data_IF_956539457286
#
_entry.id   IF_956539457286
#
_cell.length_a   1.000
_cell.length_b   1.000
_cell.length_c   1.000
_cell.angle_alpha   90.00
_cell.angle_beta   90.00
_cell.angle_gamma   90.00
#
_symmetry.space_group_name_H-M   'P 1'
#
loop_
_entity.id
_entity.type
_entity.pdbx_description
1 polymer ?
#
# COMPACT_ATOMS: atom_id res chain seq x y z
N UNK A 1 16.31 6.12 -3.60
CA UNK A 1 17.25 4.69 -3.16
C UNK A 1 16.32 4.41 -1.66
N UNK A 2 15.79 5.23 -0.67
CA UNK A 2 15.00 4.85 0.46
C UNK A 2 13.99 4.29 -0.23
N UNK A 3 12.99 5.20 -1.35
CA UNK A 3 11.65 4.51 -1.97
C UNK A 3 11.49 3.50 -2.50
N UNK A 4 12.47 3.13 -2.82
CA UNK A 4 12.87 1.88 -3.46
C UNK A 4 13.23 0.69 -2.46
N UNK A 5 13.71 0.89 -1.60
CA UNK A 5 14.18 -0.05 -0.43
C UNK A 5 12.51 -0.16 0.09
N UNK A 6 12.11 1.06 0.57
CA UNK A 6 10.70 0.98 1.41
C UNK A 6 9.33 0.83 0.36
N UNK A 7 9.60 0.52 -1.19
CA UNK A 7 8.49 -0.04 -2.01
C UNK A 7 9.00 -1.51 -1.90
N UNK A 8 9.81 -1.97 -2.24
CA UNK A 8 10.11 -3.42 -2.30
C UNK A 8 10.04 -4.38 -0.81
N UNK A 9 10.40 -3.20 0.07
CA UNK A 9 9.54 -4.32 1.43
C UNK A 9 8.40 -4.18 1.60
N UNK A 10 7.50 -3.04 1.55
CA UNK A 10 5.58 -3.04 1.11
C UNK A 10 5.12 -4.26 0.53
N UNK A 11 6.29 -4.07 -0.72
CA UNK A 11 5.71 -5.62 -1.77
C UNK A 11 5.77 -6.72 -1.19
N UNK A 12 6.77 -6.78 -0.83
CA UNK A 12 7.11 -8.43 0.40
C UNK A 12 6.52 -8.79 1.34
N UNK A 13 5.91 -7.75 2.05
CA UNK A 13 5.27 -7.91 3.10
C UNK A 13 3.49 -8.25 2.57
N UNK A 14 3.46 -7.40 1.57
CA UNK A 14 2.25 -7.68 0.77
C UNK A 14 1.57 -8.89 0.31
N UNK A 15 2.67 -9.24 -0.54
CA UNK A 15 3.22 -10.76 -1.06
C UNK A 15 2.57 -11.68 -0.20
N UNK A 16 3.04 -11.53 1.05
CA UNK A 16 2.81 -12.54 2.33
C UNK A 16 1.61 -12.48 2.70
N UNK A 17 0.80 -11.71 2.18
CA UNK A 17 -0.85 -11.59 2.97
C UNK A 17 -1.91 -12.20 1.86
N UNK A 18 -1.57 -12.10 0.73
CA UNK A 18 -2.52 -12.12 -0.41
C UNK A 18 -2.81 -13.51 -1.06
N UNK A 19 -3.66 -13.96 -1.39
CA UNK A 19 -3.47 -15.21 -2.21
C UNK A 19 -3.37 -14.54 -4.00
N UNK A 20 -3.01 -13.34 -4.19
CA UNK A 20 -2.43 -13.23 -6.00
C UNK A 20 -1.57 -12.37 -5.39
N UNK A 21 -0.19 -13.51 -5.05
CA UNK A 21 0.89 -12.49 -4.82
C UNK A 21 1.73 -11.87 -5.96
N UNK A 22 1.18 -12.69 -7.28
CA UNK A 22 1.85 -12.16 -8.78
C UNK A 22 1.35 -11.19 -9.40
N UNK A 23 -0.03 -10.12 -8.34
CA UNK A 23 -0.75 -9.39 -8.86
C UNK A 23 -0.66 -7.86 -8.08
N UNK A 24 0.17 -8.09 -7.33
CA UNK A 24 0.59 -7.08 -6.40
C UNK A 24 1.96 -6.00 -6.49
N UNK A 25 2.00 -4.85 -6.59
CA UNK A 25 2.19 -3.68 -7.31
C UNK A 25 2.18 -2.60 -6.34
N UNK A 26 3.46 -2.05 -6.31
CA UNK A 26 3.95 -0.97 -5.24
C UNK A 26 4.44 -0.20 -6.04
N UNK A 27 3.44 1.05 -6.31
CA UNK A 27 4.43 2.38 -6.81
C UNK A 27 4.37 3.71 -6.21
N UNK A 28 5.91 4.14 -5.85
CA UNK A 28 6.03 5.44 -5.56
C UNK A 28 5.69 6.38 -6.35
N UNK A 29 4.78 7.74 -5.24
CA UNK A 29 4.73 9.11 -6.27
C UNK A 29 5.29 9.59 -5.25
N UNK A 30 5.92 11.07 -5.95
CA UNK A 30 5.74 12.22 -4.57
C UNK A 30 4.74 13.06 -4.61
N UNK A 31 4.18 13.38 -3.81
CA UNK A 31 2.95 14.40 -4.20
C UNK A 31 3.01 15.49 -3.16
N UNK A 32 4.48 15.62 -3.18
CA UNK A 32 4.70 17.81 -2.99
C UNK A 32 4.37 17.51 -1.36
N UNK A 33 3.90 17.08 -0.27
CA UNK A 33 3.78 16.73 1.07
C UNK A 33 4.89 15.71 1.70
N UNK A 34 5.13 14.84 0.51
CA UNK A 34 6.44 13.55 1.17
C UNK A 34 5.96 12.58 -0.23
N UNK A 35 6.48 11.54 0.21
CA UNK A 35 5.96 10.28 -0.81
C UNK A 35 4.78 9.58 -0.56
N UNK A 36 3.90 8.93 -1.21
CA UNK A 36 2.88 8.24 -1.44
C UNK A 36 3.56 6.64 -2.21
N UNK A 37 3.37 5.56 -1.02
CA UNK A 37 3.42 4.54 -2.00
C UNK A 37 1.83 3.73 -2.57
N UNK A 38 1.46 3.52 -3.44
CA UNK A 38 0.72 2.81 -4.20
C UNK A 38 0.38 1.59 -3.74
N UNK A 39 -0.35 1.08 -3.27
CA UNK A 39 -0.06 -0.75 -3.03
C UNK A 39 -1.61 -1.04 -4.03
N UNK A 40 -1.06 -1.81 -5.00
CA UNK A 40 -2.01 -2.62 -6.01
C UNK A 40 -1.86 -3.88 -5.73
N UNK A 41 -3.60 -4.59 -5.00
CA UNK A 41 -3.64 -5.80 -5.26
C UNK A 41 -5.21 -6.19 -5.83
N UNK A 42 -5.08 -7.29 -6.05
CA UNK A 42 -5.87 -8.38 -6.80
C UNK A 42 -7.55 -7.58 -6.28
N UNK A 43 -8.64 -7.31 -6.91
CA UNK A 43 -9.91 -6.89 -5.95
C UNK A 43 -10.43 -7.74 -5.12
N UNK A 44 -10.19 -9.26 -5.00
CA UNK A 44 -10.25 -10.23 -4.12
C UNK A 44 -9.49 -10.04 -2.73
N UNK A 45 -8.35 -9.24 -3.09
CA UNK A 45 -7.49 -9.67 -1.95
C UNK A 45 -7.53 -8.02 -1.03
N UNK A 46 -8.34 -6.91 -1.63
CA UNK A 46 -8.11 -5.54 -1.27
C UNK A 46 -8.53 -5.96 0.47
N UNK A 47 -9.68 -6.81 0.84
CA UNK A 47 -10.03 -6.66 1.78
C UNK A 47 -8.94 -7.56 3.21
N UNK A 48 -8.36 -8.01 2.53
CA UNK A 48 -7.15 -8.94 3.33
C UNK A 48 -5.69 -7.83 3.79
N UNK A 49 -5.90 -6.96 2.89
CA UNK A 49 -4.71 -6.79 3.13
C UNK A 49 -4.93 -4.92 3.94
N UNK A 50 -6.44 -4.61 3.74
CA UNK A 50 -7.39 -3.57 4.59
C UNK A 50 -7.51 -4.40 5.94
N UNK A 51 -7.82 -5.31 6.21
CA UNK A 51 -7.94 -6.03 7.31
C UNK A 51 -9.01 -5.56 8.08
N UNK A 52 -9.40 -6.45 9.16
CA UNK A 52 -10.31 -6.25 9.85
C UNK A 52 -10.31 -4.77 10.47
N UNK A 53 -11.42 -3.83 9.95
CA UNK A 53 -11.10 -2.27 11.07
C UNK A 53 -10.29 -1.68 10.88
N UNK A 54 -9.16 -2.17 9.49
CA UNK A 54 -8.55 -1.40 8.84
C UNK A 54 -6.89 -1.77 9.71
N UNK A 55 -7.11 -2.76 10.27
CA UNK A 55 -5.71 -2.92 10.92
C UNK A 55 -4.59 -3.32 10.30
N UNK A 56 -4.45 -4.23 9.34
CA UNK A 56 -3.73 -4.76 8.52
C UNK A 56 -2.99 -3.89 8.07
N UNK A 57 -4.04 -3.03 7.37
CA UNK A 57 -3.29 -1.24 6.34
C UNK A 57 -2.71 -0.07 7.44
N UNK A 58 -3.11 -0.26 9.08
CA UNK A 58 -2.32 0.33 9.91
C UNK A 58 -1.23 -0.02 10.48
N UNK A 59 -1.33 -1.11 10.20
CA UNK A 59 0.36 -1.85 10.44
C UNK A 59 1.45 -1.72 9.52
N UNK A 60 0.82 -1.81 8.30
CA UNK A 60 1.68 -1.53 7.04
C UNK A 60 2.31 -0.21 7.42
N UNK A 61 1.15 0.85 7.02
CA UNK A 61 1.52 2.35 7.64
C UNK A 61 2.42 2.59 8.62
N UNK A 62 2.25 2.23 9.73
CA UNK A 62 3.24 1.73 10.93
C UNK A 62 4.64 1.50 10.24
N UNK A 63 4.68 0.59 10.08
CA UNK A 63 5.85 -0.41 9.48
C UNK A 63 6.49 0.83 8.52
N UNK A 64 5.93 1.23 7.58
CA UNK A 64 6.78 1.88 6.61
C UNK A 64 7.31 3.27 6.94
N UNK A 65 6.59 3.94 8.22
CA UNK A 65 6.54 5.12 8.63
C UNK A 65 7.70 5.37 9.08
N UNK A 66 8.57 3.82 10.21
CA UNK A 66 9.07 4.03 10.95
C UNK A 66 10.34 3.34 9.98
N UNK A 67 10.16 2.44 9.19
CA UNK A 67 11.42 2.51 7.90
C UNK A 67 11.94 3.97 7.41
N UNK A 68 10.92 4.58 6.85
CA UNK A 68 11.08 5.74 6.67
C UNK A 68 12.05 7.11 7.20
N UNK A 69 12.43 6.77 8.67
CA UNK A 69 13.18 7.62 9.00
C UNK A 69 13.39 8.84 9.23
N UNK A 70 11.96 9.35 9.23
CA UNK A 70 11.72 10.87 9.26
C UNK A 70 11.41 11.79 8.11
N UNK A 71 10.94 10.78 7.29
CA UNK A 71 10.60 10.99 5.99
C UNK A 71 9.33 11.13 5.98
N UNK A 72 8.03 11.76 4.91
CA UNK A 72 6.62 11.54 5.12
C UNK A 72 6.20 10.11 4.07
N UNK A 73 5.70 9.32 4.27
CA UNK A 73 5.48 8.34 3.46
C UNK A 73 4.25 8.04 3.78
N UNK A 74 3.17 7.90 2.83
CA UNK A 74 1.59 7.64 2.77
C UNK A 74 1.47 6.03 2.05
N UNK A 75 0.80 5.21 2.41
CA UNK A 75 0.31 3.80 1.97
C UNK A 75 -0.80 4.00 1.73
N UNK A 76 -1.09 4.30 0.28
CA UNK A 76 -2.93 3.43 -0.03
C UNK A 76 -2.53 2.26 -1.28
N UNK A 77 -4.16 1.87 -0.46
CA UNK A 77 -4.25 0.39 -0.77
C UNK A 77 -5.28 0.63 -2.05
N UNK A 78 -5.13 0.29 -2.99
CA UNK A 78 -6.05 0.26 -4.28
C UNK A 78 -6.29 -1.32 -5.13
N UNK A 79 -7.15 -1.43 -5.58
CA UNK A 79 -6.97 -2.54 -6.16
C UNK A 79 -6.69 -2.41 -8.18
N UNK A 80 -6.33 -3.89 -8.57
CA UNK A 80 -5.78 -3.43 -9.71
C UNK A 80 -6.65 -3.41 -11.17
N UNK A 81 -7.57 -3.28 -10.62
CA UNK A 81 -8.60 -2.93 -11.56
C UNK A 81 -8.49 -1.02 -12.05
N UNK A 82 -7.65 -0.61 -11.15
CA UNK A 82 -7.97 0.87 -10.89
C UNK A 82 -8.67 1.83 -10.48
N UNK A 83 -9.60 0.92 -9.50
CA UNK A 83 -11.12 1.55 -9.75
C UNK A 83 -10.56 1.85 -7.86
N UNK A 84 -10.21 2.86 -7.83
CA UNK A 84 -9.95 3.53 -5.85
C UNK A 84 -11.27 3.22 -5.35
N UNK A 85 -11.26 2.91 -4.70
CA UNK A 85 -12.16 1.93 -3.26
C UNK A 85 -12.94 3.90 -2.97
N UNK A 86 -12.32 4.61 -3.01
CA UNK A 86 -12.40 5.75 -2.27
C UNK A 86 -12.94 6.77 -3.18
N UNK A 87 -12.59 6.34 -4.48
CA UNK A 87 -13.25 7.12 -6.29
C UNK A 87 -14.48 6.87 -6.21
N UNK A 88 -14.87 5.73 -6.15
CA UNK A 88 -16.24 5.02 -5.79
C UNK A 88 -16.94 5.69 -4.74
N UNK A 89 -16.67 5.83 -3.75
CA UNK A 89 -17.15 5.78 -2.91
C UNK A 89 -17.70 7.26 -3.14
N UNK A 90 -16.54 8.06 -3.06
CA UNK A 90 -16.75 9.48 -3.22
C UNK A 90 -17.96 9.82 -4.79
N UNK A 91 -18.29 8.66 -5.63
CA UNK A 91 -18.85 9.16 -6.66
C UNK A 91 -20.30 8.29 -6.21
#
# INVERSE_FOLDING_TARGET
LAEQALSDALAHLVRGIVDHPDRVRVDARDSGRGDVLEVRVHPSDLGRVIGRGGRTASSLRTLVSSLADGDRVRVDVVDTDGADSETESGA
#
